data_IF_876549170556
#
_entry.id   IF_876549170556
#
_cell.length_a   1.000
_cell.length_b   1.000
_cell.length_c   1.000
_cell.angle_alpha   90.00
_cell.angle_beta   90.00
_cell.angle_gamma   90.00
#
_symmetry.space_group_name_H-M   'P 1'
#
loop_
_entity.id
_entity.type
_entity.pdbx_description
1 polymer ?
#
# COMPACT_ATOMS: atom_id res chain seq x y z
N UNK A 1 8.30 1.45 -14.08
CA UNK A 1 9.39 1.10 -12.72
C UNK A 1 8.28 0.52 -11.69
N UNK A 2 9.01 -0.88 -11.23
CA UNK A 2 8.56 -1.18 -9.89
C UNK A 2 9.30 -0.87 -8.68
N UNK A 3 8.47 -0.92 -7.49
CA UNK A 3 9.05 -0.29 -6.29
C UNK A 3 8.73 -1.84 -5.58
N UNK A 4 9.44 -2.15 -4.76
CA UNK A 4 9.55 -3.25 -4.21
C UNK A 4 9.55 -2.92 -2.27
N UNK A 5 8.57 -3.60 -1.66
CA UNK A 5 8.52 -3.41 -0.08
C UNK A 5 7.99 -4.26 0.89
N UNK A 6 9.13 -4.83 1.71
CA UNK A 6 8.87 -5.80 2.75
C UNK A 6 8.36 -5.54 3.86
N UNK A 7 7.42 -6.03 4.37
CA UNK A 7 6.50 -6.08 5.73
C UNK A 7 6.42 -7.16 6.43
N UNK A 8 6.47 -7.28 7.75
CA UNK A 8 5.81 -8.20 8.01
C UNK A 8 4.57 -8.21 9.33
N UNK A 9 3.65 -9.32 9.08
CA UNK A 9 2.63 -8.96 9.45
C UNK A 9 2.11 -9.19 11.05
N UNK A 10 1.85 -8.08 11.39
CA UNK A 10 1.53 -7.62 12.70
C UNK A 10 0.57 -8.54 13.39
N UNK A 11 0.79 -9.20 14.64
CA UNK A 11 -0.74 -9.80 15.41
C UNK A 11 -1.93 -8.86 15.13
N UNK A 12 -1.73 -7.80 15.61
CA UNK A 12 -2.86 -6.73 15.53
C UNK A 12 -3.56 -7.07 13.99
N UNK A 13 -2.95 -7.58 13.07
CA UNK A 13 -3.56 -7.16 11.40
C UNK A 13 -4.08 -8.66 11.01
N UNK A 14 -4.24 -9.42 12.06
CA UNK A 14 -5.24 -11.14 12.20
C UNK A 14 -6.82 -11.12 12.90
N UNK A 15 -7.61 -12.10 12.31
CA UNK A 15 -9.03 -11.87 13.05
C UNK A 15 -8.77 -13.27 13.49
N UNK A 16 -10.32 -13.57 14.02
CA UNK A 16 -10.86 -14.78 14.26
C UNK A 16 -10.48 -16.10 13.34
N UNK A 17 -10.32 -15.94 12.50
CA UNK A 17 -10.25 -16.74 11.24
C UNK A 17 -8.69 -17.10 11.17
N UNK A 18 -8.02 -16.74 11.98
CA UNK A 18 -5.89 -17.02 11.88
C UNK A 18 -5.79 -16.62 10.63
N UNK A 19 -6.15 -15.62 9.61
CA UNK A 19 -5.59 -14.79 8.76
C UNK A 19 -5.58 -13.37 8.93
N UNK A 20 -5.10 -13.03 7.99
CA UNK A 20 -4.88 -11.52 7.80
C UNK A 20 -6.22 -10.77 7.61
N UNK A 21 -6.94 -9.52 7.91
CA UNK A 21 -8.16 -9.22 8.14
C UNK A 21 -7.67 -8.51 6.71
N UNK A 22 -9.08 -8.78 6.04
CA UNK A 22 -9.10 -8.20 4.46
C UNK A 22 -8.89 -6.43 4.60
N UNK A 23 -9.11 -6.18 5.15
CA UNK A 23 -9.19 -4.40 5.14
C UNK A 23 -7.71 -4.02 5.67
N UNK A 24 -6.86 -4.67 6.62
CA UNK A 24 -5.17 -4.56 6.20
C UNK A 24 -4.62 -4.50 4.86
N UNK A 25 -5.10 -5.01 4.19
CA UNK A 25 -4.20 -5.47 3.27
C UNK A 25 -4.44 -3.76 2.19
N UNK A 26 -5.35 -2.59 2.25
CA UNK A 26 -5.32 -1.53 1.68
C UNK A 26 -4.47 -0.95 2.71
N UNK A 27 -4.19 -1.08 4.22
CA UNK A 27 -3.17 -0.44 4.60
C UNK A 27 -1.75 -0.70 4.28
N UNK A 28 -1.10 -2.00 3.56
CA UNK A 28 -0.18 -2.28 3.02
C UNK A 28 0.07 -1.79 1.49
N UNK A 29 -0.98 -1.54 0.73
CA UNK A 29 -1.21 -0.57 -0.54
C UNK A 29 -0.84 0.76 0.05
N UNK A 30 -1.00 1.19 0.89
CA UNK A 30 -0.64 2.43 1.32
C UNK A 30 0.63 2.78 1.53
N UNK A 31 1.51 1.26 2.41
CA UNK A 31 2.90 1.20 2.61
C UNK A 31 3.08 1.51 1.10
N UNK A 32 3.21 0.81 0.28
CA UNK A 32 3.94 -0.04 -1.04
C UNK A 32 3.50 1.46 -1.83
N UNK A 33 2.65 2.33 -1.98
CA UNK A 33 2.68 3.62 -2.22
C UNK A 33 3.46 4.75 -1.95
N UNK A 34 3.44 5.08 -0.97
CA UNK A 34 4.17 5.55 -0.02
C UNK A 34 5.87 5.48 -0.30
N UNK A 35 6.44 3.75 0.02
CA UNK A 35 7.81 4.03 -0.37
C UNK A 35 7.87 3.90 -2.03
N UNK A 36 6.72 3.77 -2.76
CA UNK A 36 7.17 4.10 -4.78
C UNK A 36 7.34 5.50 -4.69
N UNK A 37 6.28 6.82 -3.78
CA UNK A 37 6.79 8.09 -3.98
C UNK A 37 8.08 8.45 -3.18
N UNK A 38 8.67 8.04 -2.41
CA UNK A 38 9.90 8.08 -1.59
C UNK A 38 11.07 7.45 -2.89
N UNK A 39 10.85 6.58 -3.47
CA UNK A 39 11.39 5.62 -3.91
C UNK A 39 12.22 7.40 -6.03
N UNK A 40 10.82 7.71 -6.13
CA UNK A 40 11.16 8.80 -6.59
C UNK A 40 11.19 10.16 -6.09
N UNK A 41 11.92 10.43 -5.00
CA UNK A 41 12.57 11.18 -4.12
C UNK A 41 11.29 12.40 -3.42
N UNK A 42 10.37 12.24 -3.54
CA UNK A 42 9.08 12.90 -3.04
C UNK A 42 8.71 12.10 -1.67
N UNK A 43 7.74 12.70 -1.06
CA UNK A 43 6.90 12.03 0.33
C UNK A 43 5.56 12.59 0.05
N UNK A 44 4.98 12.17 0.79
CA UNK A 44 3.01 12.66 0.67
C UNK A 44 3.22 13.98 1.32
N UNK A 45 3.90 14.25 2.61
CA UNK A 45 4.32 15.17 3.37
C UNK A 45 4.82 16.30 2.64
N UNK A 46 5.26 16.35 1.92
CA UNK A 46 6.44 17.15 0.92
C UNK A 46 5.26 17.77 -0.13
N UNK A 47 4.56 16.51 -0.63
CA UNK A 47 3.20 17.10 -1.52
C UNK A 47 2.44 18.02 -0.91
N UNK A 48 1.83 17.91 0.40
CA UNK A 48 1.17 18.17 1.22
C UNK A 48 1.36 19.63 1.66
N UNK A 49 2.49 19.88 2.14
CA UNK A 49 3.21 21.24 2.45
C UNK A 49 3.11 21.98 0.95
N UNK A 50 2.97 21.65 0.14
CA UNK A 50 2.77 21.81 -1.79
C UNK A 50 1.27 22.56 -1.55
N UNK A 51 0.23 21.92 -0.48
CA UNK A 51 -0.91 22.05 -1.26
C UNK A 51 -1.35 21.11 -2.19
N UNK A 52 -0.65 20.29 -1.90
CA UNK A 52 -0.84 18.81 -3.16
C UNK A 52 -1.68 17.91 -2.46
N UNK A 53 -2.54 17.25 -2.70
CA UNK A 53 -3.30 16.13 -1.82
C UNK A 53 -3.57 14.88 -3.17
N UNK A 54 -3.34 14.03 -2.49
CA UNK A 54 -3.25 12.76 -3.20
C UNK A 54 -4.72 11.57 -2.46
N UNK A 55 -5.68 12.20 -2.78
CA UNK A 55 -7.26 11.34 -2.59
C UNK A 55 -7.09 10.38 -3.14
N UNK A 56 -7.67 8.77 -2.55
CA UNK A 56 -8.07 7.71 -3.11
C UNK A 56 -9.53 7.61 -3.69
N UNK A 57 -9.57 7.75 -4.64
CA UNK A 57 -10.98 8.23 -5.02
C UNK A 57 -11.80 6.57 -5.93
N UNK A 58 -10.63 5.70 -5.73
CA UNK A 58 -11.12 4.12 -6.16
C UNK A 58 -9.96 3.45 -5.81
N UNK A 59 -10.50 2.02 -5.32
CA UNK A 59 -9.68 0.76 -4.60
C UNK A 59 -10.33 -0.36 -4.70
N UNK A 60 -9.50 -1.48 -5.04
CA UNK A 60 -9.77 -2.96 -5.32
C UNK A 60 -8.54 -3.72 -4.86
N UNK A 61 -9.15 -4.47 -4.33
CA UNK A 61 -8.51 -5.89 -3.91
C UNK A 61 -8.52 -7.45 -4.30
N UNK A 62 -8.49 -8.17 -4.83
CA UNK A 62 -9.01 -9.52 -5.23
C UNK A 62 -7.96 -10.37 -4.30
N UNK A 63 -8.18 -11.48 -3.05
CA UNK A 63 -7.34 -12.20 -2.00
C UNK A 63 -7.88 -13.49 -2.82
N UNK A 64 -6.67 -13.76 -3.09
CA UNK A 64 -5.93 -15.29 -3.79
C UNK A 64 -5.83 -16.22 -2.51
N UNK A 65 -5.41 -15.87 -1.65
CA UNK A 65 -4.50 -16.34 -0.77
C UNK A 65 -4.30 -15.79 0.57
N UNK A 66 -4.61 -16.44 2.17
CA UNK A 66 -4.10 -15.63 3.08
C UNK A 66 -3.27 -15.59 3.82
N UNK A 67 -3.14 -14.72 3.94
CA UNK A 67 -1.20 -14.23 4.81
C UNK A 67 -1.60 -14.64 6.59
N UNK A 68 -0.83 -15.07 7.30
CA UNK A 68 -0.71 -14.67 8.53
C UNK A 68 0.45 -14.47 9.57
N UNK A 69 0.18 -14.06 10.92
CA UNK A 69 0.73 -13.95 11.74
C UNK A 69 2.03 -13.95 11.56
N UNK A 70 3.26 -13.07 11.61
CA UNK A 70 4.76 -13.48 11.38
C UNK A 70 4.85 -13.55 9.59
N UNK A 71 4.15 -14.14 9.15
CA UNK A 71 4.82 -13.70 6.86
C UNK A 71 5.08 -12.71 6.65
N UNK A 72 6.78 -13.32 5.80
CA UNK A 72 7.23 -11.85 5.36
C UNK A 72 6.23 -11.82 4.08
N UNK A 73 5.54 -10.40 4.12
CA UNK A 73 4.82 -9.95 2.57
C UNK A 73 5.60 -9.16 1.77
N UNK A 74 5.97 -9.52 0.23
CA UNK A 74 6.15 -8.92 -0.75
C UNK A 74 5.39 -7.87 -1.29
N UNK A 75 5.03 -6.51 -1.17
CA UNK A 75 4.20 -5.51 -1.60
C UNK A 75 5.29 -4.74 -3.33
N UNK A 76 4.57 -5.54 -4.46
CA UNK A 76 4.96 -4.71 -5.67
C UNK A 76 4.06 -3.77 -6.11
N UNK A 77 4.72 -2.33 -6.09
CA UNK A 77 3.90 -1.43 -6.36
C UNK A 77 4.63 -0.64 -7.90
N UNK A 78 3.80 -0.08 -8.47
CA UNK A 78 4.01 0.16 -10.03
C UNK A 78 3.03 1.37 -10.39
N UNK A 79 3.20 2.44 -10.79
CA UNK A 79 2.41 3.26 -11.37
C UNK A 79 1.81 2.35 -13.40
N UNK A 80 0.79 2.37 -13.28
CA UNK A 80 -0.28 1.92 -14.63
C UNK A 80 -0.54 3.06 -15.31
N UNK A 81 -1.14 4.05 -14.75
CA UNK A 81 -1.63 4.80 -15.78
C UNK A 81 -0.94 6.65 -15.13
N UNK A 82 -0.85 7.77 -15.88
CA UNK A 82 -0.83 8.98 -14.99
C UNK A 82 -1.32 9.98 -15.82
N UNK A 83 -2.52 10.24 -15.63
CA UNK A 83 -3.62 11.69 -16.78
C UNK A 83 -3.52 12.88 -15.65
N UNK A 84 -3.73 13.73 -16.00
CA UNK A 84 -4.08 15.36 -15.52
C UNK A 84 -5.45 15.06 -15.58
N UNK A 85 -5.69 15.64 -14.15
CA UNK A 85 -6.95 16.15 -13.92
C UNK A 85 -7.59 17.57 -15.26
N UNK A 86 -9.17 16.87 -16.11
CA UNK A 86 -9.16 17.81 -16.71
C UNK A 86 -10.71 18.65 -16.36
#
# INVERSE_FOLDING_TARGET
MMQETTIRVRYQETDQMDVVYYGNYYTWFEVGRNEFLRSLGVTCKELENKNVLLPVIESGCKYLGSAKYDDEILIKTKLTELKGVS
#
